data_IF_268688062329
#
_entry.id   IF_268688062329
#
_cell.length_a   1.000
_cell.length_b   1.000
_cell.length_c   1.000
_cell.angle_alpha   90.00
_cell.angle_beta   90.00
_cell.angle_gamma   90.00
#
_symmetry.space_group_name_H-M   'P 1'
#
loop_
_entity.id
_entity.type
_entity.pdbx_description
1 polymer ?
#
# COMPACT_ATOMS: atom_id res chain seq x y z
N UNK A 1 23.91 35.27 -15.57
CA UNK A 1 22.46 34.63 -15.76
C UNK A 1 22.45 33.29 -15.51
N UNK A 2 21.48 33.06 -14.49
CA UNK A 2 21.09 31.64 -13.97
C UNK A 2 20.00 31.26 -14.90
N UNK A 3 20.55 29.66 -15.48
CA UNK A 3 19.44 28.47 -15.59
C UNK A 3 19.35 27.48 -14.99
N UNK A 4 19.28 26.91 -14.25
CA UNK A 4 18.78 26.34 -13.27
C UNK A 4 17.91 24.60 -13.89
N UNK A 5 18.75 23.87 -14.44
CA UNK A 5 18.15 22.48 -14.87
C UNK A 5 18.11 21.73 -13.52
N UNK A 6 16.87 21.63 -12.94
CA UNK A 6 16.67 20.40 -12.06
C UNK A 6 16.92 19.24 -13.23
N UNK A 7 17.87 18.62 -13.36
CA UNK A 7 17.97 16.82 -13.93
C UNK A 7 17.22 15.99 -12.83
N UNK A 8 16.53 15.45 -12.76
CA UNK A 8 15.63 14.46 -12.37
C UNK A 8 16.86 13.42 -12.43
N UNK A 9 17.80 13.15 -11.81
CA UNK A 9 18.80 12.35 -11.10
C UNK A 9 18.32 10.89 -10.43
N UNK A 10 16.85 10.11 -10.85
CA UNK A 10 16.92 9.27 -10.36
C UNK A 10 16.53 7.53 -11.20
N UNK A 11 16.81 7.41 -11.85
CA UNK A 11 17.12 5.83 -12.91
C UNK A 11 17.46 5.30 -11.79
N UNK A 12 18.73 5.59 -11.09
CA UNK A 12 19.08 4.10 -9.72
C UNK A 12 18.59 3.75 -8.36
N UNK A 13 17.14 4.39 -8.17
CA UNK A 13 17.00 4.54 -6.64
C UNK A 13 15.94 3.40 -6.96
N UNK A 14 15.09 3.02 -8.11
CA UNK A 14 13.53 2.25 -8.41
C UNK A 14 13.83 0.94 -8.09
N UNK A 15 15.59 0.54 -7.86
CA UNK A 15 15.91 -0.98 -7.91
C UNK A 15 16.18 -1.21 -6.10
N UNK A 16 16.65 0.31 -5.24
CA UNK A 16 16.83 -0.19 -3.88
C UNK A 16 15.07 -0.44 -2.99
N UNK A 17 14.35 -0.05 -3.96
CA UNK A 17 12.85 -0.05 -3.10
C UNK A 17 12.71 -2.10 -3.06
N UNK A 18 13.02 -2.57 -4.06
CA UNK A 18 13.00 -3.93 -4.15
C UNK A 18 13.88 -4.22 -2.88
N UNK A 19 15.28 -3.65 -2.77
CA UNK A 19 15.42 -5.00 -2.15
C UNK A 19 15.73 -4.74 -0.11
N UNK A 20 14.61 -3.72 -0.14
CA UNK A 20 14.27 -3.68 1.32
C UNK A 20 13.66 -4.93 1.55
N UNK A 21 12.86 -6.09 0.60
CA UNK A 21 12.72 -7.33 0.73
C UNK A 21 13.16 -7.99 1.43
N UNK A 22 14.82 -7.63 1.49
CA UNK A 22 15.85 -8.87 2.50
C UNK A 22 16.17 -8.58 3.78
N UNK A 23 15.13 -7.71 4.82
CA UNK A 23 15.55 -7.77 5.88
C UNK A 23 13.86 -8.28 6.63
N UNK A 24 13.75 -9.32 6.28
CA UNK A 24 12.76 -10.54 7.42
C UNK A 24 11.17 -9.59 7.04
N UNK A 25 10.70 -10.27 5.78
CA UNK A 25 8.95 -10.89 6.19
C UNK A 25 9.15 -11.71 6.52
N UNK A 26 9.04 -12.65 7.81
CA UNK A 26 8.44 -13.67 7.72
C UNK A 26 7.46 -14.64 7.03
N UNK A 27 7.59 -14.84 5.71
CA UNK A 27 6.82 -15.69 4.58
C UNK A 27 6.34 -16.89 5.81
N UNK A 28 5.84 -17.17 6.58
CA UNK A 28 5.21 -18.69 7.06
C UNK A 28 4.50 -18.97 5.84
N UNK A 29 4.99 -20.27 5.78
CA UNK A 29 5.18 -21.55 4.82
C UNK A 29 3.71 -22.31 4.66
N UNK A 30 2.97 -21.44 4.48
CA UNK A 30 1.58 -22.27 3.93
C UNK A 30 0.83 -21.23 2.58
N UNK A 31 1.41 -22.02 1.51
CA UNK A 31 1.32 -21.43 0.28
C UNK A 31 -0.13 -20.88 0.16
N UNK A 32 -0.53 -19.75 -0.67
CA UNK A 32 -1.63 -19.02 -1.75
C UNK A 32 -1.56 -17.61 -1.20
N UNK A 33 -0.63 -17.11 -2.09
CA UNK A 33 -0.53 -15.79 -1.89
C UNK A 33 -2.03 -14.40 -1.34
N UNK A 34 -1.73 -14.62 -0.03
CA UNK A 34 -2.77 -13.73 0.78
C UNK A 34 -2.66 -11.86 0.07
N UNK A 35 -4.03 -11.95 -0.75
CA UNK A 35 -4.27 -10.49 -1.66
C UNK A 35 -3.34 -9.67 -0.11
N UNK A 36 -2.97 -8.94 -0.25
CA UNK A 36 -2.83 -7.68 0.70
C UNK A 36 -3.90 -7.19 0.74
N UNK A 37 -4.24 -6.75 1.87
CA UNK A 37 -5.82 -5.68 1.98
C UNK A 37 -5.12 -3.88 0.74
N UNK A 38 -4.49 -3.58 0.97
CA UNK A 38 -4.25 -2.74 -0.65
C UNK A 38 -4.59 -2.83 -1.72
N UNK A 39 -4.15 -4.10 -2.38
CA UNK A 39 -4.66 -4.71 -3.35
C UNK A 39 -5.69 -4.96 -2.77
N UNK A 40 -6.38 -5.43 -2.31
CA UNK A 40 -7.62 -5.57 -2.37
C UNK A 40 -8.53 -4.16 -2.64
N UNK A 41 -8.22 -3.60 -1.74
CA UNK A 41 -8.37 -2.11 -2.55
C UNK A 41 -8.92 -2.06 -3.65
N UNK A 42 -7.73 -1.93 -4.31
CA UNK A 42 -7.67 -1.86 -5.65
C UNK A 42 -8.63 -2.73 -6.63
N UNK A 43 -8.59 -3.83 -6.18
CA UNK A 43 -9.33 -4.90 -7.02
C UNK A 43 -10.43 -4.27 -7.07
N UNK A 44 -11.02 -4.09 -5.94
CA UNK A 44 -12.77 -3.81 -5.66
C UNK A 44 -13.17 -2.57 -6.42
N UNK A 45 -12.40 -1.90 -6.96
CA UNK A 45 -12.26 -0.24 -7.28
C UNK A 45 -12.20 1.09 -6.24
N UNK A 46 -11.91 0.57 -4.87
CA UNK A 46 -12.15 1.93 -4.05
C UNK A 46 -10.97 2.53 -3.97
N UNK A 47 -9.69 1.87 -4.46
CA UNK A 47 -8.60 2.72 -5.00
C UNK A 47 -8.02 2.78 -5.98
N UNK A 48 -7.25 3.92 -6.81
CA UNK A 48 -6.53 3.29 -7.79
C UNK A 48 -5.40 3.08 -7.48
N UNK A 49 -4.19 2.64 -8.81
CA UNK A 49 -3.18 2.60 -8.04
C UNK A 49 -2.09 3.43 -7.58
N UNK A 50 -2.31 4.78 -7.83
CA UNK A 50 -1.79 5.96 -7.60
C UNK A 50 -2.16 6.58 -6.68
N UNK A 51 -3.44 6.33 -5.96
CA UNK A 51 -3.94 6.09 -4.53
C UNK A 51 -3.66 5.27 -3.82
N UNK A 52 -2.70 4.13 -3.96
CA UNK A 52 -2.98 2.80 -3.14
C UNK A 52 -0.98 3.53 -3.29
N UNK A 53 -0.32 3.77 -3.69
CA UNK A 53 1.08 4.24 -3.29
C UNK A 53 1.43 5.21 -3.23
N UNK A 54 0.77 6.34 -2.84
CA UNK A 54 0.36 7.83 -2.02
C UNK A 54 0.08 7.37 -0.76
N UNK A 55 -1.02 6.34 -0.71
CA UNK A 55 -1.10 5.96 0.93
C UNK A 55 -0.30 5.05 1.85
N UNK A 56 0.56 4.04 1.17
CA UNK A 56 1.74 3.44 1.44
C UNK A 56 2.85 4.87 1.65
N UNK A 57 3.36 5.55 0.74
CA UNK A 57 3.64 6.53 1.12
C UNK A 57 3.93 6.99 2.55
N UNK A 58 2.82 7.57 2.56
CA UNK A 58 2.03 8.50 3.71
C UNK A 58 2.74 7.29 5.22
N UNK A 59 1.90 6.07 4.89
CA UNK A 59 2.52 5.17 6.26
C UNK A 59 4.02 4.78 6.06
N UNK A 60 4.72 4.64 5.34
CA UNK A 60 5.73 4.77 5.52
C UNK A 60 6.75 6.07 6.59
N UNK A 61 6.21 7.22 6.50
CA UNK A 61 6.20 8.35 7.24
C UNK A 61 5.57 8.68 8.77
N UNK A 62 4.79 7.45 8.73
CA UNK A 62 3.58 7.42 9.82
C UNK A 62 3.74 6.13 10.25
N UNK A 63 4.69 5.24 10.62
CA UNK A 63 4.50 4.15 11.11
C UNK A 63 3.42 4.01 12.49
N UNK A 64 2.80 2.67 12.41
CA UNK A 64 1.75 2.10 12.83
C UNK A 64 0.56 2.43 12.56
N UNK A 65 0.42 3.72 11.49
CA UNK A 65 -0.68 4.05 11.14
C UNK A 65 -1.28 2.92 9.80
N UNK A 66 -2.78 2.56 9.96
CA UNK A 66 -3.35 1.60 8.92
C UNK A 66 -3.26 2.33 7.40
N UNK A 67 -3.14 1.38 6.82
CA UNK A 67 -2.74 1.76 5.23
C UNK A 67 -4.20 2.33 4.79
N UNK A 68 -5.49 2.06 5.38
CA UNK A 68 -6.26 2.41 4.94
C UNK A 68 -7.04 3.58 6.09
N UNK A 69 -6.40 3.81 6.87
CA UNK A 69 -6.55 4.82 7.69
C UNK A 69 -5.85 6.24 6.99
N UNK A 70 -4.81 5.72 6.10
CA UNK A 70 -3.68 6.78 5.46
C UNK A 70 -4.36 7.10 4.03
N UNK A 71 -5.19 6.45 3.41
CA UNK A 71 -6.29 6.27 2.48
C UNK A 71 -7.13 7.41 2.65
N UNK A 72 -7.61 6.93 4.03
CA UNK A 72 -8.73 8.04 4.19
C UNK A 72 -8.53 9.30 4.48
N UNK A 73 -7.06 9.86 5.36
CA UNK A 73 -6.53 10.94 5.63
C UNK A 73 -6.62 11.66 4.17
N UNK A 74 -5.88 11.02 3.22
CA UNK A 74 -5.37 11.47 2.23
C UNK A 74 -6.66 11.99 1.19
N UNK A 75 -8.00 11.36 1.54
CA UNK A 75 -9.47 12.17 0.99
C UNK A 75 -9.80 11.07 -0.18
N UNK A 76 -8.82 10.36 -0.50
CA UNK A 76 -9.19 9.45 -1.07
C UNK A 76 -10.27 7.96 -1.08
N UNK A 77 -10.99 7.92 0.28
CA UNK A 77 -11.93 6.93 0.49
C UNK A 77 -12.28 7.49 1.27
N UNK A 78 -13.60 7.61 1.91
CA UNK A 78 -14.41 7.75 3.43
C UNK A 78 -13.70 6.50 4.31
N UNK A 79 -13.52 6.75 5.34
CA UNK A 79 -13.19 5.61 6.82
C UNK A 79 -14.54 4.90 6.68
N UNK A 80 -15.78 4.70 6.53
CA UNK A 80 -16.41 4.06 6.71
C UNK A 80 -16.53 3.14 5.19
N UNK A 81 -16.01 3.10 4.19
CA UNK A 81 -15.95 2.32 3.18
C UNK A 81 -14.82 1.69 3.46
N UNK A 82 -13.53 1.99 3.65
CA UNK A 82 -12.24 1.31 4.39
C UNK A 82 -12.60 0.63 5.26
N UNK A 83 -13.23 0.52 6.03
CA UNK A 83 -14.14 -0.54 7.56
C UNK A 83 -15.09 -1.49 7.19
N UNK A 84 -15.87 -1.32 6.14
CA UNK A 84 -16.87 -2.30 5.39
C UNK A 84 -15.94 -3.01 4.10
N UNK A 85 -14.63 -2.59 3.57
CA UNK A 85 -13.91 -3.76 2.98
C UNK A 85 -13.18 -4.32 3.47
N UNK A 86 -12.62 -3.66 4.85
CA UNK A 86 -12.13 -4.73 5.88
C UNK A 86 -12.27 -5.61 6.29
N UNK A 87 -13.82 -5.65 6.77
CA UNK A 87 -14.75 -6.78 7.22
C UNK A 87 -14.91 -8.03 6.06
N UNK A 88 -15.12 -7.37 4.79
CA UNK A 88 -15.79 -8.35 3.83
C UNK A 88 -14.09 -9.09 3.57
N UNK A 89 -12.93 -8.65 3.64
CA UNK A 89 -12.02 -9.15 3.08
C UNK A 89 -11.50 -9.76 4.42
N UNK A 90 -11.22 -9.63 5.82
CA UNK A 90 -10.82 -10.66 6.35
C UNK A 90 -12.42 -11.38 6.38
N UNK A 91 -13.51 -11.66 6.38
CA UNK A 91 -14.52 -12.65 6.35
C UNK A 91 -13.99 -13.74 5.12
N UNK A 92 -13.34 -13.07 3.82
CA UNK A 92 -13.02 -13.62 2.44
C UNK A 92 -12.05 -14.76 3.33
N UNK A 93 -10.97 -14.04 3.94
CA UNK A 93 -10.02 -14.67 4.62
C UNK A 93 -9.46 -15.56 5.46
N UNK A 94 -11.11 -15.64 6.60
CA UNK A 94 -11.48 -16.55 7.54
C UNK A 94 -12.21 -17.81 7.02
N UNK A 95 -12.79 -17.63 6.10
CA UNK A 95 -13.53 -18.95 5.12
C UNK A 95 -12.67 -20.27 4.57
N UNK A 96 -11.56 -19.94 4.66
CA UNK A 96 -10.63 -20.57 4.14
C UNK A 96 -10.10 -22.30 4.85
N UNK A 97 -10.32 -22.57 6.04
CA UNK A 97 -10.35 -23.77 6.86
C UNK A 97 -11.38 -24.20 7.04
#
# INVERSE_FOLDING_TARGET
MQASHHKAANHRDINHYFEYSSSGIEVVEDGLAELPFGEYLVERGVLDRVQLLKSLQMQDRNPGVRLGECAAALGYVPILLVERAYREFVSLSTCLI
#
